data_IF_769903317217
#
_entry.id   IF_769903317217
#
_cell.length_a   1.000
_cell.length_b   1.000
_cell.length_c   1.000
_cell.angle_alpha   90.00
_cell.angle_beta   90.00
_cell.angle_gamma   90.00
#
_symmetry.space_group_name_H-M   'P 1'
#
loop_
_entity.id
_entity.type
_entity.pdbx_description
1 polymer ?
#
# COMPACT_ATOMS: atom_id res chain seq x y z
N UNK A 1 -24.19 5.70 8.77
CA UNK A 1 -22.40 5.49 8.87
C UNK A 1 -22.04 4.99 9.81
N UNK A 2 -21.59 5.45 11.06
CA UNK A 2 -20.96 4.79 12.32
C UNK A 2 -21.47 3.97 12.36
N UNK A 3 -22.67 3.11 12.37
CA UNK A 3 -22.80 1.74 12.92
C UNK A 3 -22.55 0.17 11.95
N UNK A 4 -22.71 0.95 10.66
CA UNK A 4 -22.01 0.51 9.40
C UNK A 4 -20.29 -0.11 9.77
N UNK A 5 -20.05 1.36 9.86
CA UNK A 5 -18.20 1.06 9.78
C UNK A 5 -17.73 0.54 11.32
N UNK A 6 -18.54 0.23 11.98
CA UNK A 6 -18.51 -0.86 13.39
C UNK A 6 -19.16 -2.29 13.43
N UNK A 7 -19.58 -2.31 12.49
CA UNK A 7 -20.18 -3.24 11.57
C UNK A 7 -18.90 -4.26 11.05
N UNK A 8 -18.37 -3.64 9.98
CA UNK A 8 -17.20 -3.44 9.57
C UNK A 8 -16.12 -3.91 9.95
N UNK A 9 -15.42 -3.07 11.16
CA UNK A 9 -14.11 -2.96 11.96
C UNK A 9 -14.79 -4.59 13.54
N UNK A 10 -15.60 -4.41 13.59
CA UNK A 10 -15.52 -6.18 14.17
C UNK A 10 -15.99 -7.77 13.46
N UNK A 11 -15.65 -7.23 12.00
CA UNK A 11 -15.78 -8.78 11.09
C UNK A 11 -13.87 -8.98 11.77
N UNK A 12 -14.32 -10.43 11.60
CA UNK A 12 -12.67 -10.80 11.46
C UNK A 12 -11.55 -10.71 10.22
N UNK A 13 -12.36 -10.01 9.54
CA UNK A 13 -11.50 -9.69 7.97
C UNK A 13 -11.16 -8.87 8.25
N UNK A 14 -11.24 -7.83 9.76
CA UNK A 14 -10.59 -6.32 9.36
C UNK A 14 -9.74 -6.46 11.02
N UNK A 15 -9.96 -7.72 11.48
CA UNK A 15 -9.55 -7.82 13.05
C UNK A 15 -8.25 -7.89 12.81
N UNK A 16 -7.22 -6.76 13.40
CA UNK A 16 -6.14 -6.74 13.51
C UNK A 16 -5.10 -8.25 13.73
N UNK A 17 -5.50 -8.74 14.80
CA UNK A 17 -4.93 -9.58 15.58
C UNK A 17 -5.43 -11.25 14.32
N UNK A 18 -6.15 -11.05 13.86
CA UNK A 18 -6.69 -12.43 12.89
C UNK A 18 -6.10 -11.55 11.47
N UNK A 19 -5.97 -10.59 10.80
CA UNK A 19 -5.96 -10.14 9.53
C UNK A 19 -4.82 -9.52 9.29
N UNK A 20 -3.84 -9.16 8.27
CA UNK A 20 -2.99 -8.12 7.49
C UNK A 20 -3.64 -7.31 6.92
N UNK A 21 -4.79 -7.04 7.02
CA UNK A 21 -5.40 -5.94 5.91
C UNK A 21 -5.57 -4.85 6.65
N UNK A 22 -4.75 -3.71 6.74
CA UNK A 22 -4.47 -2.61 7.23
C UNK A 22 -5.96 -1.69 6.65
N UNK A 23 -6.85 -0.73 7.46
CA UNK A 23 -7.21 0.28 7.15
C UNK A 23 -7.43 1.53 7.82
N UNK A 24 -7.89 2.43 7.03
CA UNK A 24 -7.74 3.39 7.30
C UNK A 24 -9.39 4.51 6.81
N UNK A 25 -9.89 5.02 7.59
CA UNK A 25 -10.85 6.14 7.00
C UNK A 25 -10.55 7.27 6.53
N UNK A 26 -10.50 7.64 5.36
CA UNK A 26 -9.79 8.56 4.50
C UNK A 26 -10.61 9.99 4.66
N UNK A 27 -11.56 10.02 4.52
CA UNK A 27 -12.62 10.91 4.70
C UNK A 27 -14.32 10.11 5.11
N UNK A 28 -15.20 11.22 5.64
CA UNK A 28 -16.52 11.37 5.80
C UNK A 28 -16.92 12.55 5.98
N UNK A 29 -18.02 12.81 5.33
CA UNK A 29 -18.85 13.71 4.90
C UNK A 29 -20.48 13.67 5.43
N UNK A 30 -20.81 14.36 5.62
CA UNK A 30 -22.51 14.27 6.00
C UNK A 30 -22.97 15.83 5.52
N UNK A 31 -24.27 15.87 6.27
CA UNK A 31 -24.34 17.53 6.09
C UNK A 31 -23.88 18.85 7.26
N UNK A 32 -23.55 19.37 6.19
CA UNK A 32 -23.11 20.99 7.18
C UNK A 32 -23.93 21.97 7.63
N UNK A 33 -25.27 21.71 7.45
CA UNK A 33 -26.61 22.38 7.84
C UNK A 33 -26.61 22.02 9.56
N UNK A 34 -26.64 23.22 10.23
CA UNK A 34 -26.65 23.13 11.75
C UNK A 34 -28.56 22.69 12.44
N UNK A 35 -28.46 22.11 13.20
CA UNK A 35 -29.52 21.67 13.64
C UNK A 35 -31.03 20.50 12.46
N UNK A 36 -30.48 20.07 11.24
CA UNK A 36 -30.62 19.17 10.49
C UNK A 36 -30.19 17.61 11.13
N UNK A 37 -30.82 16.94 10.83
CA UNK A 37 -30.46 15.47 10.40
C UNK A 37 -29.86 15.35 9.39
N UNK A 38 -28.54 14.77 8.77
CA UNK A 38 -28.31 14.64 7.93
C UNK A 38 -29.22 13.11 6.97
N UNK A 39 -29.71 13.54 5.90
CA UNK A 39 -30.32 12.56 4.76
C UNK A 39 -29.18 11.84 4.37
N UNK A 40 -27.86 12.24 4.11
CA UNK A 40 -26.94 11.38 3.42
C UNK A 40 -25.50 11.50 4.17
N UNK A 41 -24.78 10.70 4.06
CA UNK A 41 -23.65 10.03 4.87
C UNK A 41 -22.55 9.07 3.62
N UNK A 42 -21.49 10.23 3.57
CA UNK A 42 -20.48 9.42 2.39
C UNK A 42 -19.25 9.29 3.36
N UNK A 43 -18.68 7.67 3.06
CA UNK A 43 -17.22 7.32 3.68
C UNK A 43 -16.27 6.80 2.75
N UNK A 44 -15.17 7.32 2.76
CA UNK A 44 -14.06 6.64 1.74
C UNK A 44 -13.27 6.32 2.84
N UNK A 45 -12.74 4.72 2.56
CA UNK A 45 -11.97 4.22 3.46
C UNK A 45 -10.85 3.30 2.44
N UNK A 46 -9.74 3.61 2.92
CA UNK A 46 -8.33 2.85 2.11
C UNK A 46 -8.23 1.71 2.96
N UNK A 47 -7.96 0.55 1.88
CA UNK A 47 -7.41 -0.74 2.34
C UNK A 47 -6.23 -1.12 1.92
N UNK A 48 -5.59 -1.44 3.08
CA UNK A 48 -4.37 -1.48 2.16
C UNK A 48 -3.94 -3.58 2.25
N UNK A 49 -3.68 -4.06 1.15
CA UNK A 49 -3.66 -5.49 1.25
C UNK A 49 -2.28 -6.13 0.78
N UNK A 50 -1.80 -7.03 1.76
CA UNK A 50 -0.84 -8.38 1.68
C UNK A 50 -0.67 -8.39 0.47
N UNK A 51 0.68 -8.70 -0.26
CA UNK A 51 0.53 -9.22 -1.50
C UNK A 51 -0.41 -10.64 -2.20
N UNK A 52 -0.34 -10.99 -1.49
CA UNK A 52 -1.37 -13.04 -1.37
C UNK A 52 -2.29 -12.59 -1.62
N UNK A 53 -2.82 -11.23 -1.12
CA UNK A 53 -4.71 -11.74 -1.36
C UNK A 53 -5.00 -10.97 -2.53
N UNK A 54 -5.80 -11.32 -2.79
CA UNK A 54 -7.01 -11.38 -3.91
C UNK A 54 -7.78 -9.92 -3.81
N UNK A 55 -8.08 -8.30 -4.18
CA UNK A 55 -8.62 -7.91 -4.17
C UNK A 55 -10.02 -8.01 -4.83
N UNK A 56 -10.24 -9.31 -5.42
CA UNK A 56 -11.40 -9.19 -5.89
C UNK A 56 -12.56 -9.68 -5.14
N UNK A 57 -11.73 -11.10 -4.37
CA UNK A 57 -12.50 -11.26 -3.45
C UNK A 57 -12.07 -11.17 -2.04
N UNK A 58 -11.67 -10.03 -1.92
CA UNK A 58 -12.02 -8.77 -0.92
C UNK A 58 -13.07 -7.88 -0.87
N UNK A 59 -13.16 -7.41 -2.06
CA UNK A 59 -13.97 -6.50 -2.71
C UNK A 59 -15.56 -7.77 -2.50
N UNK A 60 -15.55 -8.89 -3.11
CA UNK A 60 -16.43 -9.60 -2.61
C UNK A 60 -17.12 -9.88 -0.99
N UNK A 61 -16.23 -9.96 -0.21
CA UNK A 61 -16.11 -10.45 1.11
C UNK A 61 -17.07 -9.04 1.84
N UNK A 62 -16.27 -7.70 1.39
CA UNK A 62 -17.44 -6.68 1.45
C UNK A 62 -18.83 -6.46 1.28
N UNK A 63 -19.08 -6.55 0.05
CA UNK A 63 -20.28 -6.44 -0.71
C UNK A 63 -20.89 -7.57 0.32
N UNK A 64 -21.00 -8.72 0.60
CA UNK A 64 -21.80 -10.16 1.28
C UNK A 64 -21.84 -9.16 2.76
N UNK A 65 -20.67 -8.61 3.57
CA UNK A 65 -21.20 -8.02 4.84
C UNK A 65 -22.25 -6.62 4.67
N UNK A 66 -21.58 -5.52 3.57
CA UNK A 66 -22.58 -4.64 3.14
C UNK A 66 -24.11 -4.86 3.53
N UNK A 67 -24.13 -6.21 2.24
CA UNK A 67 -25.70 -6.68 2.31
C UNK A 67 -26.35 -7.12 3.39
N UNK A 68 -25.85 -7.76 3.76
CA UNK A 68 -26.31 -8.37 5.39
C UNK A 68 -26.48 -6.90 6.56
N UNK A 69 -25.89 -5.73 6.31
CA UNK A 69 -26.05 -4.92 6.92
C UNK A 69 -27.67 -4.50 7.84
N UNK A 70 -28.41 -4.40 6.59
CA UNK A 70 -30.06 -4.22 7.02
C UNK A 70 -30.34 -5.04 7.95
N UNK A 71 -30.14 -6.02 8.15
CA UNK A 71 -30.40 -7.10 9.16
C UNK A 71 -30.47 -6.43 10.77
N UNK A 72 -29.14 -5.40 10.85
CA UNK A 72 -28.89 -5.06 11.77
C UNK A 72 -29.05 -3.43 12.03
N UNK A 73 -29.40 -2.68 10.74
CA UNK A 73 -29.88 -1.65 11.05
C UNK A 73 -30.68 -1.34 10.13
N UNK A 74 -31.73 -1.96 10.21
CA UNK A 74 -33.30 -1.29 9.47
C UNK A 74 -33.40 -0.27 9.05
N UNK A 75 -33.95 -0.19 7.70
CA UNK A 75 -33.87 1.06 6.79
C UNK A 75 -32.66 1.65 6.27
N UNK A 76 -31.82 0.90 6.21
CA UNK A 76 -30.31 1.52 5.47
C UNK A 76 -30.34 1.15 3.98
N UNK A 77 -30.05 2.41 3.78
CA UNK A 77 -30.07 2.15 2.19
C UNK A 77 -28.45 3.05 2.22
N UNK A 78 -28.22 1.78 1.61
CA UNK A 78 -26.22 2.15 1.59
C UNK A 78 -25.98 1.42 -0.03
N UNK A 79 -25.34 2.72 -0.55
CA UNK A 79 -24.38 2.38 -1.87
C UNK A 79 -23.03 1.60 -1.60
N UNK A 80 -22.51 1.00 -1.95
CA UNK A 80 -21.10 0.65 -2.21
C UNK A 80 -20.30 0.47 -3.36
N UNK A 81 -19.24 1.33 -3.30
CA UNK A 81 -18.58 1.59 -4.37
C UNK A 81 -16.75 0.62 -4.46
N UNK A 82 -16.31 1.30 -5.60
CA UNK A 82 -14.75 0.54 -5.19
C UNK A 82 -14.29 1.67 -6.50
N UNK A 83 -13.24 2.49 -6.50
CA UNK A 83 -12.34 3.47 -7.49
C UNK A 83 -11.35 2.69 -7.81
N UNK A 84 -10.52 2.20 -6.69
CA UNK A 84 -9.37 1.60 -6.94
C UNK A 84 -9.35 0.26 -6.80
N UNK A 85 -8.55 -0.86 -7.16
CA UNK A 85 -7.92 -1.99 -6.55
C UNK A 85 -6.69 -2.13 -7.69
N UNK A 86 -5.72 -2.60 -6.80
CA UNK A 86 -4.71 -3.23 -7.27
C UNK A 86 -4.04 -4.25 -6.45
N UNK A 87 -3.15 -5.29 -7.35
CA UNK A 87 -3.03 -6.29 -5.94
C UNK A 87 -1.39 -5.70 -5.75
N UNK A 88 -0.79 -6.36 -4.70
CA UNK A 88 0.24 -6.35 -4.14
C UNK A 88 1.36 -6.96 -5.06
N UNK A 89 2.65 -6.97 -5.10
CA UNK A 89 3.86 -7.95 -5.36
C UNK A 89 4.74 -8.40 -4.02
N UNK A 90 5.04 -9.49 -4.44
CA UNK A 90 6.54 -10.55 -3.76
C UNK A 90 7.36 -10.66 -5.15
N UNK A 91 8.67 -9.99 -4.84
CA UNK A 91 9.92 -9.92 -5.54
C UNK A 91 10.36 -11.81 -5.33
N UNK A 92 10.56 -12.10 -6.10
CA UNK A 92 11.58 -14.14 -6.21
C UNK A 92 13.04 -13.29 -5.47
N UNK A 93 13.57 -14.49 -5.06
CA UNK A 93 14.96 -14.48 -5.21
C UNK A 93 16.09 -13.75 -6.27
N UNK A 94 15.28 -14.16 -7.21
CA UNK A 94 15.84 -14.01 -9.27
C UNK A 94 16.00 -12.73 -9.43
N UNK A 95 15.80 -11.95 -8.61
CA UNK A 95 15.77 -10.29 -8.75
C UNK A 95 17.16 -9.35 -9.27
N UNK A 96 17.34 -9.59 -10.48
CA UNK A 96 18.84 -8.96 -11.24
C UNK A 96 19.37 -7.54 -10.23
N UNK A 97 18.42 -6.78 -9.99
CA UNK A 97 18.80 -5.37 -9.18
C UNK A 97 18.58 -5.50 -7.89
N UNK A 98 18.29 -6.75 -7.38
CA UNK A 98 18.55 -6.99 -5.65
C UNK A 98 19.93 -7.56 -5.79
N UNK A 99 20.24 -8.65 -6.70
CA UNK A 99 21.90 -9.09 -6.54
C UNK A 99 22.71 -8.47 -6.54
N UNK A 100 22.57 -7.29 -7.77
CA UNK A 100 23.53 -6.30 -7.99
C UNK A 100 23.66 -5.28 -6.66
N UNK A 101 22.59 -4.84 -5.95
CA UNK A 101 22.69 -4.21 -4.48
C UNK A 101 23.33 -5.04 -3.47
N UNK A 102 23.15 -6.07 -3.31
CA UNK A 102 23.99 -6.91 -2.27
C UNK A 102 25.45 -7.19 -2.99
N UNK A 103 25.84 -7.17 -4.04
CA UNK A 103 27.28 -6.44 -4.13
C UNK A 103 27.82 -5.08 -3.86
N UNK A 104 26.92 -4.22 -4.17
CA UNK A 104 27.06 -2.19 -3.78
C UNK A 104 27.15 -1.91 -2.67
N UNK A 105 26.48 -2.39 -1.94
CA UNK A 105 26.04 -1.73 -0.21
C UNK A 105 27.78 -2.25 0.64
N UNK A 106 28.00 -3.40 0.67
CA UNK A 106 29.33 -4.06 1.25
C UNK A 106 30.11 -2.90 0.85
N UNK A 107 30.68 -2.40 -0.87
CA UNK A 107 31.80 -1.32 -1.53
C UNK A 107 31.33 -0.20 -1.05
N UNK A 108 30.33 0.59 -0.53
CA UNK A 108 29.79 1.56 0.09
C UNK A 108 30.07 1.74 1.80
N UNK A 109 30.62 0.70 2.24
CA UNK A 109 30.29 0.46 3.75
C UNK A 109 29.19 0.26 4.46
N UNK A 110 28.01 -0.22 3.44
CA UNK A 110 26.48 -0.26 4.04
C UNK A 110 26.14 -1.14 4.22
N UNK A 111 24.92 -1.69 5.07
CA UNK A 111 24.54 -2.60 5.10
C UNK A 111 23.14 -2.70 4.18
N UNK A 112 23.00 -4.06 3.31
CA UNK A 112 21.30 -3.92 2.95
C UNK A 112 20.32 -4.60 3.52
N UNK A 113 19.76 -3.69 3.79
CA UNK A 113 18.31 -4.34 4.27
C UNK A 113 17.11 -4.57 3.48
N UNK A 114 16.37 -5.31 3.24
CA UNK A 114 15.16 -5.80 2.70
C UNK A 114 14.12 -5.81 3.73
N UNK A 115 13.36 -5.05 3.34
CA UNK A 115 11.66 -5.28 3.91
C UNK A 115 10.91 -5.56 3.40
N UNK A 116 9.44 -5.26 3.49
CA UNK A 116 7.70 -5.29 2.78
C UNK A 116 7.88 -3.79 2.64
N UNK A 117 7.87 -3.04 1.61
CA UNK A 117 7.21 -1.73 1.40
C UNK A 117 5.63 -1.72 1.56
N UNK A 118 5.57 -1.30 2.98
CA UNK A 118 4.17 -1.33 3.61
C UNK A 118 3.25 0.23 2.74
N UNK A 119 3.17 0.55 1.64
CA UNK A 119 2.62 1.69 0.89
C UNK A 119 2.18 1.44 -0.45
N UNK A 120 1.52 1.62 -1.13
CA UNK A 120 1.02 1.83 -2.07
C UNK A 120 2.81 2.69 -3.61
N UNK A 121 2.89 2.09 -4.41
CA UNK A 121 3.63 2.36 -5.35
C UNK A 121 3.38 2.19 -6.83
N UNK A 122 4.03 3.10 -7.76
CA UNK A 122 3.94 2.81 -9.24
C UNK A 122 4.61 1.39 -9.62
N UNK A 123 5.07 0.71 -8.47
CA UNK A 123 5.97 -0.63 -8.35
C UNK A 123 5.15 -1.63 -8.82
N UNK A 124 4.09 -1.73 -8.23
CA UNK A 124 2.60 -2.52 -8.52
C UNK A 124 2.58 -2.71 -10.00
N UNK A 125 2.08 -1.33 -10.34
CA UNK A 125 2.03 -1.38 -11.95
C UNK A 125 2.94 -1.73 -13.22
N UNK A 126 4.38 -1.53 -12.64
CA UNK A 126 5.65 -1.98 -13.34
C UNK A 126 5.14 -3.68 -13.23
N UNK A 127 5.23 -3.88 -11.66
CA UNK A 127 5.10 -5.61 -11.57
C UNK A 127 3.82 -6.08 -12.40
N UNK A 128 3.14 -5.90 -12.82
CA UNK A 128 2.00 -6.40 -13.59
C UNK A 128 1.78 -6.12 -14.85
N UNK A 129 2.41 -5.24 -15.49
CA UNK A 129 3.55 -5.14 -16.96
C UNK A 129 4.58 -6.39 -16.89
N UNK A 130 4.69 -6.95 -16.03
CA UNK A 130 5.73 -8.22 -16.34
C UNK A 130 6.97 -7.66 -15.72
N UNK A 131 7.73 -6.80 -14.83
CA UNK A 131 8.83 -6.21 -14.93
C UNK A 131 8.84 -6.84 -13.26
N UNK A 132 10.22 -6.51 -12.85
CA UNK A 132 10.59 -6.63 -10.93
C UNK A 132 11.43 -5.67 -10.68
N UNK A 133 9.96 -4.94 -10.12
CA UNK A 133 10.69 -3.64 -10.09
C UNK A 133 11.22 -3.61 -8.42
N UNK A 134 12.06 -2.76 -7.93
CA UNK A 134 12.21 -2.28 -6.69
C UNK A 134 12.25 -1.38 -6.20
N UNK A 135 12.10 -1.42 -5.00
CA UNK A 135 11.50 0.37 -3.89
C UNK A 135 13.13 0.77 -3.44
N UNK A 136 13.58 1.87 -3.74
CA UNK A 136 14.59 2.25 -3.10
C UNK A 136 14.94 3.56 -2.74
N UNK A 137 15.08 4.30 -1.87
CA UNK A 137 15.06 5.49 -1.62
C UNK A 137 15.54 5.80 -0.13
N UNK A 138 15.94 7.38 0.19
CA UNK A 138 16.17 7.59 1.49
C UNK A 138 15.28 8.16 2.28
N UNK A 139 15.04 7.98 3.62
CA UNK A 139 14.17 8.02 4.46
C UNK A 139 13.55 7.09 5.19
N UNK A 140 12.76 7.33 6.08
CA UNK A 140 11.70 6.28 6.51
C UNK A 140 10.26 6.07 6.69
N UNK A 141 9.62 5.21 6.47
CA UNK A 141 8.31 5.50 5.62
C UNK A 141 7.38 5.10 7.21
N UNK A 142 8.03 5.07 8.49
CA UNK A 142 7.57 5.50 10.07
C UNK A 142 7.09 7.26 9.99
N UNK A 143 7.65 7.84 9.66
CA UNK A 143 7.30 9.30 9.37
C UNK A 143 6.73 9.69 8.01
N UNK A 144 6.89 8.63 7.02
CA UNK A 144 6.16 9.13 5.81
C UNK A 144 4.78 9.70 5.85
N UNK A 145 4.33 10.66 4.93
CA UNK A 145 3.03 11.33 5.20
C UNK A 145 2.45 11.97 7.06
N UNK A 146 3.67 11.91 7.63
CA UNK A 146 3.01 13.10 8.48
C UNK A 146 3.85 14.10 8.49
N UNK A 147 3.07 15.00 9.70
CA UNK A 147 3.76 16.25 9.72
C UNK A 147 5.37 16.56 10.25
N UNK A 148 6.26 15.22 10.38
CA UNK A 148 7.26 15.51 10.97
C UNK A 148 8.51 13.97 9.76
N UNK A 149 7.40 14.12 8.58
CA UNK A 149 8.38 13.47 7.61
C UNK A 149 9.25 14.57 7.21
N UNK A 150 10.52 13.70 7.08
CA UNK A 150 12.11 13.96 6.93
C UNK A 150 12.91 13.60 6.67
N UNK A 151 14.04 13.78 5.52
CA UNK A 151 15.36 13.19 5.06
C UNK A 151 16.26 13.64 5.79
N UNK A 152 17.52 12.70 6.07
CA UNK A 152 19.12 13.39 6.23
C UNK A 152 19.33 14.09 5.51
N UNK A 153 20.27 14.99 5.13
CA UNK A 153 20.95 15.07 3.81
C UNK A 153 22.24 14.38 3.18
N UNK A 154 22.67 13.43 4.54
CA UNK A 154 23.45 12.05 4.28
C UNK A 154 23.19 11.00 3.45
N UNK A 155 21.63 10.75 3.94
CA UNK A 155 21.28 10.04 3.22
C UNK A 155 20.71 9.90 1.22
N UNK A 156 20.31 11.33 1.38
CA UNK A 156 20.39 11.59 0.28
C UNK A 156 21.57 11.50 -0.89
N UNK A 157 22.74 11.88 -0.66
CA UNK A 157 24.13 11.59 -0.73
C UNK A 157 24.28 10.17 -1.29
N UNK A 158 23.72 9.39 -0.02
CA UNK A 158 23.96 8.24 -0.27
C UNK A 158 23.04 7.14 -0.90
N UNK A 159 21.86 7.71 -1.41
CA UNK A 159 21.33 7.34 -2.42
C UNK A 159 21.82 7.44 -3.48
N UNK A 160 22.00 8.61 -4.12
CA UNK A 160 22.65 8.94 -5.16
C UNK A 160 23.85 8.24 -5.49
N UNK A 161 24.81 8.00 -4.89
CA UNK A 161 26.13 7.35 -4.65
C UNK A 161 25.15 5.68 -5.00
N UNK A 162 24.34 4.81 -4.59
CA UNK A 162 23.54 3.52 -4.44
C UNK A 162 23.38 3.76 -5.83
N UNK A 163 22.49 4.83 -6.36
CA UNK A 163 21.82 4.46 -7.85
C UNK A 163 22.67 4.85 -8.96
N UNK A 164 23.58 6.01 -8.82
CA UNK A 164 25.05 5.62 -9.83
C UNK A 164 25.45 4.31 -9.96
N UNK A 165 25.97 3.52 -8.92
CA UNK A 165 26.88 2.19 -8.79
C UNK A 165 25.59 1.30 -9.25
N UNK A 166 24.18 1.31 -9.13
CA UNK A 166 23.13 0.33 -9.50
C UNK A 166 23.37 0.41 -10.91
N UNK A 167 23.00 1.69 -11.62
CA UNK A 167 23.26 2.04 -13.03
C UNK A 167 24.51 1.60 -13.66
N UNK A 168 25.55 1.82 -13.09
CA UNK A 168 26.63 1.27 -14.12
C UNK A 168 26.76 -0.06 -13.74
N UNK A 169 26.68 -0.79 -13.05
CA UNK A 169 26.50 -1.89 -12.70
C UNK A 169 25.23 -2.92 -13.50
N UNK A 170 24.47 -2.28 -13.85
CA UNK A 170 23.52 -3.05 -14.63
C UNK A 170 23.94 -2.75 -16.57
N UNK A 171 24.65 -1.57 -16.58
CA UNK A 171 25.13 -1.56 -17.70
C UNK A 171 25.87 -2.43 -17.94
N UNK A 172 27.28 -2.68 -17.47
CA UNK A 172 28.65 -3.30 -17.60
C UNK A 172 27.72 -4.78 -17.27
N UNK A 173 26.77 -5.16 -16.50
CA UNK A 173 26.26 -6.45 -16.96
C UNK A 173 25.88 -7.04 -18.07
N UNK A 174 25.29 -5.93 -18.78
CA UNK A 174 24.33 -6.07 -20.22
C UNK A 174 22.72 -6.25 -19.91
N UNK A 175 22.64 -6.00 -18.30
CA UNK A 175 21.11 -5.86 -17.58
C UNK A 175 20.25 -5.07 -18.85
N UNK A 176 20.76 -3.97 -19.26
CA UNK A 176 19.69 -3.30 -20.22
C UNK A 176 19.49 -3.62 -21.54
N UNK A 177 20.35 -4.94 -22.69
CA UNK A 177 20.01 -4.92 -23.25
C UNK A 177 19.53 -6.06 -23.62
N UNK A 178 18.78 -6.70 -22.88
CA UNK A 178 17.42 -7.75 -22.87
C UNK A 178 15.80 -7.16 -23.27
N UNK A 179 15.66 -7.05 -24.06
CA UNK A 179 13.80 -7.03 -23.85
C UNK A 179 12.77 -7.91 -23.17
#
# INVERSE_FOLDING_TARGET
MLRVLLLLGNDPLFDRAQSEIVYSIREMRSSQAGFVVPDRCEAWIDLHLPPDKDPNALQQSIRRLVAGADRFIPGLDLELSFDFASAGYSLGTDNRAAEILRGIYPGLGLQLHQDAFRSHSDGNLFFAAGCKPIILGPGSLETAHTPDEQVLRDEISTAARIYAALCLNMVKSGALSQP
#
